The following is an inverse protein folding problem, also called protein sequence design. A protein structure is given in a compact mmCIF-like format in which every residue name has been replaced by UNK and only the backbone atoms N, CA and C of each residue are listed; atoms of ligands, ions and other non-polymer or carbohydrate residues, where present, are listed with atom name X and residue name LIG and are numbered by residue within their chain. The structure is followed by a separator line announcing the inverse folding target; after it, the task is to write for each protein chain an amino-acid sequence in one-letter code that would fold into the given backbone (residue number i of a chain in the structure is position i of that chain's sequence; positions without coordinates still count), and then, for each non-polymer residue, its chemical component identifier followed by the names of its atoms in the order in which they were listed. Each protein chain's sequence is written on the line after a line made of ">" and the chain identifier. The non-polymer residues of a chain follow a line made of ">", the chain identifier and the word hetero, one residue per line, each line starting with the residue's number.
data_IF_668127527125
#
_entry.id   IF_668127527125
#
_cell.length_a   1.000
_cell.length_b   1.000
_cell.length_c   1.000
_cell.angle_alpha   90.00
_cell.angle_beta   90.00
_cell.angle_gamma   90.00
#
_symmetry.space_group_name_H-M   'P 1'
#
loop_
_entity.id
_entity.type
_entity.pdbx_description
1 polymer ?
#
# COMPACT_ATOMS: atom_id res chain seq x y z
N UNK A 1 -0.11 17.14 -19.49
CA UNK A 1 0.43 15.99 -18.56
C UNK A 1 0.20 14.70 -18.85
N UNK A 2 1.49 14.23 -18.55
CA UNK A 2 1.13 12.48 -18.66
C UNK A 2 1.64 12.11 -17.28
N UNK A 3 0.82 10.87 -16.81
CA UNK A 3 0.98 9.86 -15.85
C UNK A 3 1.67 8.28 -15.62
N UNK A 4 2.40 8.12 -15.24
CA UNK A 4 3.36 7.20 -15.15
C UNK A 4 2.75 6.05 -13.91
N UNK A 5 2.50 4.84 -14.04
CA UNK A 5 2.26 3.57 -12.92
C UNK A 5 2.80 2.58 -13.48
N UNK A 6 3.67 1.82 -12.46
CA UNK A 6 4.15 0.40 -12.86
C UNK A 6 3.11 -0.22 -13.35
N UNK A 7 2.03 -1.06 -13.08
CA UNK A 7 1.52 -2.02 -14.14
C UNK A 7 -0.08 -1.61 -12.92
N UNK A 8 -1.23 -2.31 -14.28
CA UNK A 8 -2.51 -2.18 -13.65
C UNK A 8 -3.30 -3.22 -14.02
N UNK A 9 -3.24 -4.42 -12.83
CA UNK A 9 -3.26 -5.82 -12.59
C UNK A 9 -4.31 -6.07 -11.94
N UNK A 10 -5.02 -5.35 -11.04
CA UNK A 10 -6.07 -5.33 -10.14
C UNK A 10 -5.74 -3.70 -9.57
N UNK A 11 -6.94 -3.57 -8.70
CA UNK A 11 -7.59 -2.36 -7.80
C UNK A 11 -7.07 -2.67 -6.45
N UNK A 12 -5.53 -1.67 -5.79
CA UNK A 12 -5.38 -2.20 -4.48
C UNK A 12 -5.34 -0.48 -4.09
N UNK A 13 -4.47 -0.28 -2.98
CA UNK A 13 -4.37 1.07 -2.33
C UNK A 13 -3.91 1.47 -3.36
N UNK A 14 -2.52 1.29 -4.04
CA UNK A 14 -1.66 2.25 -5.30
C UNK A 14 -2.82 2.80 -6.19
N UNK A 15 -3.53 2.09 -6.57
CA UNK A 15 -4.63 2.30 -7.98
C UNK A 15 -5.35 2.70 -7.69
N UNK A 16 -6.49 2.99 -6.32
CA UNK A 16 -7.18 4.11 -5.57
C UNK A 16 -6.77 5.65 -5.71
N UNK A 17 -5.29 5.43 -4.94
CA UNK A 17 -4.55 6.65 -5.61
C UNK A 17 -4.32 7.50 -6.95
N UNK A 18 -4.35 6.14 -7.68
CA UNK A 18 -4.28 6.72 -9.58
C UNK A 18 -5.52 7.06 -10.00
N UNK A 19 -6.50 6.36 -9.41
CA UNK A 19 -7.89 6.37 -9.72
C UNK A 19 -8.55 7.65 -9.55
N UNK A 20 -8.36 9.06 -7.89
CA UNK A 20 -8.47 9.92 -7.47
C UNK A 20 -7.58 10.72 -8.41
N UNK A 21 -5.80 10.72 -8.64
CA UNK A 21 -5.26 11.61 -9.71
C UNK A 21 -5.90 11.59 -10.94
N UNK A 22 -6.56 10.64 -11.63
CA UNK A 22 -6.78 10.21 -13.00
C UNK A 22 -8.56 10.87 -13.20
N UNK A 23 -9.00 11.24 -11.80
CA UNK A 23 -10.17 12.01 -11.62
C UNK A 23 -9.51 13.28 -11.81
N UNK A 24 -9.08 13.60 -10.89
CA UNK A 24 -8.21 15.18 -10.64
C UNK A 24 -7.64 15.98 -12.66
N UNK A 25 -7.41 15.10 -13.32
CA UNK A 25 -6.66 14.97 -14.49
C UNK A 25 -7.33 14.58 -15.55
N UNK A 26 -8.54 14.53 -15.79
CA UNK A 26 -9.16 13.69 -16.66
C UNK A 26 -8.27 13.89 -18.14
N UNK A 27 -7.74 14.31 -18.82
CA UNK A 27 -7.14 14.83 -20.04
C UNK A 27 -5.50 14.17 -20.10
N UNK A 28 -5.43 13.76 -18.75
CA UNK A 28 -4.02 13.03 -18.76
C UNK A 28 -3.70 11.97 -19.34
N UNK A 29 -2.32 12.11 -20.14
CA UNK A 29 -2.34 10.22 -20.72
C UNK A 29 -1.27 9.38 -19.62
N UNK A 30 -1.82 8.11 -19.02
CA UNK A 30 -1.37 7.60 -18.78
C UNK A 30 -0.86 6.73 -19.19
N UNK A 31 0.76 6.19 -18.63
CA UNK A 31 1.44 4.91 -19.30
C UNK A 31 1.69 4.08 -17.98
N UNK A 32 2.06 3.16 -18.44
CA UNK A 32 2.21 1.60 -17.66
C UNK A 32 2.83 0.41 -18.25
N UNK A 33 3.41 -0.26 -17.64
CA UNK A 33 4.20 -0.94 -18.49
C UNK A 33 3.22 -3.01 -18.41
N UNK A 34 2.11 -3.00 -17.76
CA UNK A 34 1.03 -3.67 -18.00
C UNK A 34 -0.11 -3.26 -17.53
N UNK A 35 -1.06 -3.52 -18.62
CA UNK A 35 -2.79 -3.02 -18.30
C UNK A 35 -3.32 -4.60 -18.87
N UNK A 36 -4.22 -4.86 -17.57
CA UNK A 36 -4.75 -6.26 -17.60
C UNK A 36 -6.18 -5.63 -17.86
N UNK A 37 -6.99 -5.62 -18.95
CA UNK A 37 -8.62 -5.27 -19.48
C UNK A 37 -9.68 -5.70 -18.05
N UNK A 38 -10.02 -4.99 -18.02
CA UNK A 38 -11.54 -5.12 -16.78
C UNK A 38 -10.44 -5.39 -15.22
N UNK A 39 -9.76 -5.00 -15.17
CA UNK A 39 -8.84 -5.25 -13.84
C UNK A 39 -8.54 -3.60 -12.87
N UNK A 40 -8.89 -2.97 -13.75
CA UNK A 40 -9.09 -1.12 -12.90
C UNK A 40 -9.93 -0.60 -13.06
N UNK A 41 -10.79 0.35 -12.43
CA UNK A 41 -11.74 1.27 -13.18
C UNK A 41 -11.36 1.59 -14.30
N UNK A 42 -13.06 2.57 -14.53
CA UNK A 42 -12.80 3.39 -15.72
C UNK A 42 -12.12 4.55 -15.43
N UNK A 43 -11.88 5.55 -14.67
CA UNK A 43 -11.07 6.56 -14.40
C UNK A 43 -9.77 6.16 -15.07
N UNK A 44 -9.49 5.31 -14.83
CA UNK A 44 -7.97 4.48 -14.74
C UNK A 44 -7.72 4.30 -16.47
N UNK A 45 -8.92 3.53 -16.47
CA UNK A 45 -8.97 2.26 -17.74
C UNK A 45 -9.05 3.29 -19.12
N UNK A 46 -9.80 4.41 -19.16
CA UNK A 46 -9.85 5.44 -19.68
C UNK A 46 -8.57 6.28 -20.38
N UNK A 47 -7.81 6.15 -19.51
CA UNK A 47 -6.90 7.30 -19.58
C UNK A 47 -5.12 6.70 -20.03
N UNK A 48 -5.14 4.81 -20.02
CA UNK A 48 -4.00 4.58 -20.44
C UNK A 48 -4.31 4.37 -22.00
N UNK A 49 -2.83 5.17 -22.54
CA UNK A 49 -2.77 5.36 -23.92
C UNK A 49 -1.69 4.43 -24.68
N UNK A 50 -0.50 4.18 -23.73
CA UNK A 50 0.50 3.54 -23.80
C UNK A 50 1.07 1.93 -22.56
N UNK A 51 1.15 0.75 -23.24
CA UNK A 51 1.96 -0.14 -22.46
C UNK A 51 2.91 -0.23 -22.92
N UNK A 52 4.32 -1.26 -22.00
CA UNK A 52 5.01 -1.35 -22.88
C UNK A 52 5.35 -2.61 -23.85
N UNK A 53 6.48 -3.33 -23.95
CA UNK A 53 6.49 -4.37 -25.10
C UNK A 53 6.26 -5.35 -24.34
N UNK A 54 6.30 -5.61 -22.91
CA UNK A 54 6.00 -6.67 -22.00
C UNK A 54 5.07 -6.89 -21.92
N UNK A 55 3.44 -5.48 -22.53
CA UNK A 55 2.28 -6.53 -22.73
C UNK A 55 2.16 -7.15 -23.79
N UNK A 56 3.04 -7.61 -24.75
CA UNK A 56 2.42 -8.16 -25.62
C UNK A 56 2.97 -9.24 -25.58
N UNK A 57 3.86 -10.19 -24.45
CA UNK A 57 4.10 -11.23 -24.17
C UNK A 57 2.70 -12.10 -23.33
N UNK A 58 2.64 -13.42 -23.92
CA UNK A 58 1.46 -14.31 -23.61
C UNK A 58 1.06 -14.46 -22.07
N UNK A 59 0.00 -14.03 -21.84
CA UNK A 59 -0.56 -14.25 -20.42
C UNK A 59 0.46 -13.67 -19.17
N UNK A 60 1.36 -12.39 -19.89
CA UNK A 60 2.00 -11.90 -19.02
C UNK A 60 1.37 -11.36 -17.59
N UNK A 61 0.06 -10.58 -17.53
CA UNK A 61 -0.41 -10.26 -16.04
C UNK A 61 -0.50 -11.33 -15.20
N UNK A 62 -0.17 -13.46 -15.55
CA UNK A 62 -0.16 -13.62 -14.40
C UNK A 62 1.03 -13.77 -14.14
N UNK A 63 2.21 -13.99 -14.70
CA UNK A 63 3.75 -13.96 -14.40
C UNK A 63 4.63 -12.67 -14.35
N UNK A 64 3.97 -11.76 -14.87
CA UNK A 64 4.48 -10.32 -14.71
C UNK A 64 6.06 -10.14 -13.66
N UNK A 65 5.87 -10.61 -12.81
CA UNK A 65 7.17 -10.69 -11.24
C UNK A 65 8.18 -11.04 -11.61
N UNK A 66 7.93 -12.08 -12.46
CA UNK A 66 9.24 -13.04 -12.98
C UNK A 66 10.02 -12.35 -14.09
N UNK A 67 9.30 -11.37 -14.77
CA UNK A 67 9.42 -10.39 -15.65
C UNK A 67 10.44 -8.74 -15.13
N UNK A 68 10.93 -8.95 -14.01
CA UNK A 68 11.37 -7.73 -13.15
C UNK A 68 12.72 -7.49 -13.55
N UNK A 69 13.53 -8.46 -13.87
CA UNK A 69 15.02 -7.49 -14.47
C UNK A 69 14.73 -7.12 -15.68
N UNK A 70 13.46 -7.11 -16.51
CA UNK A 70 13.11 -6.56 -17.76
C UNK A 70 12.43 -5.09 -17.44
N UNK A 71 12.31 -4.85 -16.57
CA UNK A 71 11.26 -3.48 -16.04
C UNK A 71 11.87 -2.31 -16.43
N UNK A 72 13.56 -2.53 -15.73
CA UNK A 72 13.92 -0.74 -16.30
C UNK A 72 14.01 -0.84 -18.01
N UNK A 73 14.38 -1.95 -18.77
CA UNK A 73 14.70 -1.98 -20.20
C UNK A 73 12.93 -1.26 -20.33
N UNK A 74 11.67 -2.14 -20.03
CA UNK A 74 10.85 -1.76 -20.80
C UNK A 74 9.94 -0.27 -20.10
N UNK A 75 10.36 0.45 -19.17
CA UNK A 75 10.13 1.68 -18.97
C UNK A 75 10.80 2.76 -19.48
N UNK A 76 12.25 2.31 -19.75
CA UNK A 76 13.18 3.49 -20.30
C UNK A 76 13.05 3.38 -21.78
N UNK A 77 12.56 2.24 -22.87
CA UNK A 77 12.13 2.27 -24.11
C UNK A 77 10.69 2.88 -24.58
N UNK A 78 9.74 3.16 -23.56
CA UNK A 78 8.27 4.40 -23.85
C UNK A 78 8.31 5.60 -24.22
N UNK A 79 7.83 5.55 -24.90
CA UNK A 79 7.57 7.33 -25.51
C UNK A 79 6.80 7.98 -25.07
N UNK A 80 7.00 8.66 -23.60
CA UNK A 80 5.75 9.55 -23.47
C UNK A 80 5.76 10.55 -24.31
N UNK A 81 4.94 11.45 -24.96
CA UNK A 81 4.79 12.51 -25.01
C UNK A 81 5.13 13.52 -24.88
N UNK A 82 5.26 14.93 -25.39
CA UNK A 82 5.79 16.03 -24.41
C UNK A 82 4.96 16.55 -23.62
N UNK A 83 5.32 16.88 -22.45
CA UNK A 83 4.74 17.50 -21.44
C UNK A 83 5.51 17.93 -20.20
N UNK A 84 5.00 19.64 -19.78
CA UNK A 84 5.63 20.54 -18.75
C UNK A 84 5.09 19.54 -17.49
N UNK A 85 4.96 18.45 -16.96
CA UNK A 85 4.59 17.97 -16.48
C UNK A 85 3.89 16.15 -16.21
N UNK A 86 5.43 15.57 -15.63
CA UNK A 86 5.33 13.80 -15.35
C UNK A 86 4.34 13.55 -14.00
N UNK A 87 3.92 12.95 -13.84
CA UNK A 87 3.45 11.98 -12.18
C UNK A 87 3.50 11.10 -12.35
N UNK A 88 4.73 10.14 -11.36
CA UNK A 88 4.58 8.60 -11.36
C UNK A 88 4.10 8.70 -10.27
N UNK A 89 3.16 7.22 -10.50
CA UNK A 89 2.71 6.68 -8.82
C UNK A 89 3.70 5.51 -8.76
N UNK A 90 4.65 5.57 -7.86
CA UNK A 90 5.53 4.32 -8.20
C UNK A 90 5.87 3.74 -7.04
N UNK A 91 6.12 1.92 -6.57
CA UNK A 91 6.29 1.56 -5.75
C UNK A 91 7.58 0.49 -6.66
N UNK A 92 7.84 0.51 -7.71
CA UNK A 92 9.18 -0.07 -8.91
C UNK A 92 9.41 1.04 -9.85
N UNK A 93 9.29 0.79 -10.93
CA UNK A 93 9.84 1.71 -12.07
C UNK A 93 9.50 2.76 -12.57
N UNK A 94 8.24 2.83 -12.17
CA UNK A 94 7.17 4.49 -12.94
C UNK A 94 7.78 5.50 -12.77
N UNK A 95 9.09 5.57 -11.95
CA UNK A 95 9.56 7.00 -11.78
C UNK A 95 10.41 7.10 -12.81
N UNK A 96 11.15 5.58 -13.55
CA UNK A 96 12.37 5.84 -14.91
C UNK A 96 11.34 6.31 -16.26
N UNK A 97 10.08 6.45 -16.67
CA UNK A 97 9.77 6.55 -17.26
C UNK A 97 10.37 8.18 -17.85
N UNK A 98 10.75 8.04 -19.33
CA UNK A 98 11.81 8.73 -20.11
C UNK A 98 10.99 10.33 -19.94
N UNK A 99 12.07 11.41 -19.58
CA UNK A 99 11.22 12.92 -19.57
C UNK A 99 12.31 13.62 -20.60
N UNK A 100 10.82 14.63 -21.24
CA UNK A 100 11.99 15.59 -22.17
C UNK A 100 12.18 16.83 -21.60
N UNK A 101 13.34 17.05 -21.82
CA UNK A 101 12.94 18.75 -21.02
C UNK A 101 12.07 19.53 -22.44
N UNK A 102 11.84 20.76 -21.31
CA UNK A 102 11.89 20.99 -20.10
C UNK A 102 10.98 20.52 -19.14
N UNK A 103 10.47 19.13 -19.13
CA UNK A 103 9.47 18.57 -18.49
C UNK A 103 9.60 17.89 -16.87
N UNK A 104 9.12 18.83 -15.83
CA UNK A 104 9.30 18.51 -14.65
C UNK A 104 8.68 16.86 -14.24
N UNK A 105 9.29 16.11 -12.97
CA UNK A 105 8.95 15.19 -12.37
C UNK A 105 8.74 15.26 -11.23
N UNK A 106 7.21 14.70 -10.79
CA UNK A 106 6.89 14.67 -9.15
C UNK A 106 6.86 13.45 -9.31
N UNK A 107 7.58 12.73 -8.70
CA UNK A 107 6.81 10.97 -8.34
C UNK A 107 6.57 10.79 -7.14
N UNK A 108 4.73 10.07 -7.03
CA UNK A 108 4.44 10.42 -5.84
C UNK A 108 5.07 8.56 -5.39
N UNK A 109 5.69 8.60 -4.33
CA UNK A 109 6.15 7.15 -4.06
C UNK A 109 6.04 6.45 -3.34
N UNK A 110 5.26 5.35 -3.38
CA UNK A 110 4.71 4.46 -2.83
C UNK A 110 6.31 3.85 -1.54
N UNK A 111 6.75 3.58 -2.37
CA UNK A 111 8.27 2.83 -1.21
C UNK A 111 9.54 2.91 -2.01
N UNK A 112 10.39 3.29 -1.86
CA UNK A 112 11.60 2.81 -3.13
C UNK A 112 11.52 1.22 -3.63
N UNK A 113 11.99 0.67 -4.48
CA UNK A 113 11.79 -0.72 -5.40
C UNK A 113 11.62 -1.66 -4.41
N UNK A 114 10.59 -2.04 -3.57
CA UNK A 114 10.70 -2.82 -2.65
C UNK A 114 11.70 -4.43 -2.87
N UNK A 115 11.05 -4.74 -3.73
CA UNK A 115 11.51 -5.97 -4.06
C UNK A 115 13.66 -5.63 -4.03
N UNK A 116 13.96 -4.70 -4.25
CA UNK A 116 15.31 -4.66 -4.45
C UNK A 116 16.03 -4.40 -3.29
N UNK A 117 15.37 -4.10 -2.43
CA UNK A 117 15.76 -3.11 -0.82
C UNK A 117 15.44 -3.45 0.14
N UNK A 118 14.01 -4.25 0.21
CA UNK A 118 13.39 -4.70 1.47
C UNK A 118 13.53 -6.12 1.80
N UNK A 119 12.62 -6.71 0.61
CA UNK A 119 12.37 -8.22 0.70
C UNK A 119 13.07 -9.45 -0.22
N UNK A 120 14.34 -9.12 -0.21
CA UNK A 120 15.10 -9.98 -0.42
C UNK A 120 15.16 -11.56 0.08
N UNK A 121 14.93 -11.44 1.32
CA UNK A 121 15.34 -12.62 1.49
C UNK A 121 13.69 -13.11 1.78
N UNK A 122 12.99 -12.77 1.37
CA UNK A 122 10.99 -13.60 1.64
C UNK A 122 11.16 -13.84 -0.09
N UNK A 123 11.57 -13.14 -1.01
CA UNK A 123 11.21 -14.03 -2.49
C UNK A 123 12.38 -14.76 -3.18
N UNK A 124 13.30 -14.83 -2.32
CA UNK A 124 14.42 -16.03 -3.22
C UNK A 124 14.84 -17.25 -2.43
N UNK A 125 14.52 -17.16 -0.97
CA UNK A 125 14.94 -18.43 -0.64
C UNK A 125 16.21 -19.02 0.01
N UNK A 126 16.86 -19.87 0.64
CA UNK A 126 17.90 -19.97 1.04
C UNK A 126 19.09 -20.45 0.62
N UNK A 127 18.57 -20.97 -0.62
CA UNK A 127 19.69 -21.48 -1.74
C UNK A 127 21.38 -20.45 -2.16
N UNK A 128 22.44 -20.91 -1.83
CA UNK A 128 23.29 -19.90 -2.11
C UNK A 128 24.10 -20.20 -3.46
N UNK A 129 23.48 -20.95 -4.41
CA UNK A 129 23.99 -20.68 -5.55
C UNK A 129 23.16 -19.48 -6.36
N UNK A 130 21.89 -19.81 -6.05
CA UNK A 130 20.63 -18.41 -6.41
C UNK A 130 20.74 -17.23 -5.91
N UNK A 131 21.21 -17.25 -4.82
CA UNK A 131 21.69 -16.09 -3.92
C UNK A 131 22.37 -15.33 -5.14
N UNK A 132 23.99 -15.91 -5.22
CA UNK A 132 24.92 -15.45 -6.28
C UNK A 132 23.92 -14.50 -7.60
N UNK A 133 23.46 -15.46 -8.17
CA UNK A 133 22.93 -15.17 -9.57
C UNK A 133 21.98 -14.22 -9.41
N UNK A 134 21.11 -13.78 -8.28
CA UNK A 134 20.36 -13.04 -7.90
C UNK A 134 20.70 -11.65 -7.16
N UNK A 135 21.85 -11.70 -6.65
CA UNK A 135 22.80 -10.78 -6.32
C UNK A 135 23.18 -9.86 -7.06
N UNK A 136 23.58 -10.24 -8.58
CA UNK A 136 23.58 -9.75 -9.35
C UNK A 136 22.78 -8.45 -10.10
N UNK A 137 21.56 -9.74 -10.22
CA UNK A 137 20.42 -9.00 -10.88
C UNK A 137 20.08 -7.74 -10.03
N UNK A 138 19.78 -7.98 -8.21
CA UNK A 138 19.25 -6.91 -7.57
C UNK A 138 20.54 -5.73 -7.31
N UNK A 139 21.76 -6.00 -7.93
CA UNK A 139 22.70 -4.58 -7.51
C UNK A 139 22.42 -4.11 -9.28
N UNK A 140 22.27 -4.88 -10.07
CA UNK A 140 21.67 -4.14 -11.45
C UNK A 140 20.61 -3.38 -11.05
N UNK A 141 19.43 -3.79 -10.48
CA UNK A 141 17.98 -2.85 -9.90
C UNK A 141 18.18 -2.04 -8.99
N UNK A 142 18.94 -1.83 -7.94
CA UNK A 142 19.90 -1.33 -6.74
C UNK A 142 20.23 0.09 -7.30
N UNK A 143 20.94 -0.11 -8.73
CA UNK A 143 21.97 0.77 -9.22
C UNK A 143 20.99 1.81 -9.93
N UNK A 144 20.27 1.13 -10.94
CA UNK A 144 19.53 1.66 -11.76
C UNK A 144 18.08 2.51 -11.09
N UNK A 145 17.48 1.66 -9.96
CA UNK A 145 16.78 2.74 -8.99
C UNK A 145 17.05 3.84 -8.79
N UNK A 146 18.40 3.93 -8.20
CA UNK A 146 19.30 4.97 -7.62
C UNK A 146 19.33 6.11 -9.08
N UNK A 147 19.96 5.64 -9.74
CA UNK A 147 20.24 6.29 -10.94
C UNK A 147 19.18 7.11 -11.49
N UNK A 148 18.12 6.31 -11.68
CA UNK A 148 16.66 6.89 -12.10
C UNK A 148 16.14 7.74 -11.24
N UNK A 149 16.23 7.96 -9.93
CA UNK A 149 15.95 8.91 -8.56
C UNK A 149 16.53 10.36 -9.21
N UNK A 150 17.48 10.56 -9.64
CA UNK A 150 18.35 11.36 -10.26
C UNK A 150 17.30 12.56 -11.07
N UNK A 151 16.87 11.98 -11.78
CA UNK A 151 15.91 12.26 -12.67
C UNK A 151 14.98 13.16 -12.41
N UNK A 152 14.42 12.57 -11.35
CA UNK A 152 13.05 13.29 -10.34
C UNK A 152 13.52 14.44 -10.13
N UNK A 153 12.55 15.34 -10.30
CA UNK A 153 12.61 16.83 -9.90
C UNK A 153 12.00 16.80 -8.26
N UNK A 154 10.91 16.22 -8.23
CA UNK A 154 10.18 16.05 -6.64
C UNK A 154 10.24 14.66 -5.85
N UNK A 155 10.39 14.28 -5.21
CA UNK A 155 9.81 12.82 -4.49
C UNK A 155 8.63 13.62 -3.64
N UNK A 156 7.47 12.74 -3.58
CA UNK A 156 6.11 13.04 -2.60
C UNK A 156 6.63 11.35 -1.99
N UNK A 157 6.68 11.42 -0.72
CA UNK A 157 6.45 9.86 -0.02
C UNK A 157 4.84 10.08 0.54
N UNK A 158 4.49 8.55 0.70
CA UNK A 158 2.89 8.49 1.29
C UNK A 158 3.01 8.45 2.47
N UNK A 159 4.57 8.35 3.58
CA UNK A 159 4.67 8.24 4.61
C UNK A 159 5.86 9.12 5.59
N UNK A 160 6.10 9.34 6.53
CA UNK A 160 7.45 9.49 7.12
C UNK A 160 8.21 8.56 6.77
N UNK A 161 7.96 7.58 7.48
CA UNK A 161 8.12 6.55 7.11
C UNK A 161 8.86 6.08 5.81
N UNK A 162 8.54 5.90 4.61
CA UNK A 162 8.80 5.95 3.29
C UNK A 162 9.58 7.23 3.56
N UNK A 163 9.47 8.43 3.24
CA UNK A 163 10.55 9.63 3.05
C UNK A 163 12.07 9.11 3.68
N UNK A 164 12.43 8.35 4.90
CA UNK A 164 13.19 8.03 5.27
C UNK A 164 13.98 6.76 4.19
N UNK A 165 12.93 5.92 3.78
CA UNK A 165 13.57 5.22 2.61
C UNK A 165 14.26 6.10 2.06
N UNK A 166 13.46 6.60 1.23
CA UNK A 166 13.56 7.68 0.04
C UNK A 166 14.97 8.50 0.71
N UNK A 167 15.41 9.55 1.28
CA UNK A 167 16.65 9.75 1.98
C UNK A 167 17.56 8.30 1.87
N UNK A 168 17.59 7.67 2.58
CA UNK A 168 18.23 6.51 3.21
C UNK A 168 18.77 5.60 1.58
N UNK A 169 18.09 5.70 0.79
CA UNK A 169 18.39 4.75 -0.21
C UNK A 169 18.54 5.55 -2.00
N UNK A 170 17.63 6.80 -2.16
CA UNK A 170 18.11 7.22 -3.23
C UNK A 170 19.29 9.03 -2.24
N UNK A 171 19.42 9.35 -1.39
CA UNK A 171 20.24 10.38 -0.77
C UNK A 171 19.15 11.78 -1.13
N UNK A 172 17.56 11.45 -1.28
CA UNK A 172 16.93 12.63 -1.79
C UNK A 172 15.70 13.18 -0.67
N UNK A 173 15.45 14.51 -0.97
CA UNK A 173 14.70 14.80 -0.15
C UNK A 173 13.31 14.88 -0.73
N UNK A 174 12.34 14.33 0.71
CA UNK A 174 10.88 13.98 0.08
C UNK A 174 9.55 14.76 0.66
N UNK A 175 8.74 15.33 0.14
CA UNK A 175 7.38 15.88 0.72
C UNK A 175 6.46 14.85 1.39
N UNK A 176 5.85 15.02 2.28
CA UNK A 176 4.87 13.75 2.59
C UNK A 176 3.92 14.28 2.62
N UNK A 177 3.02 13.19 1.18
CA UNK A 177 1.06 13.39 0.85
C UNK A 177 0.97 12.35 1.72
N UNK A 178 -0.01 11.89 2.43
CA UNK A 178 -0.71 10.48 2.78
C UNK A 178 -1.34 10.12 1.53
N UNK A 179 -2.17 8.84 1.51
CA UNK A 179 -2.74 8.21 0.36
C UNK A 179 -3.88 8.52 1.22
N UNK A 180 -5.13 8.96 0.24
CA UNK A 180 -6.20 9.18 0.31
C UNK A 180 -6.95 7.87 1.00
N UNK A 181 -7.72 7.97 2.02
CA UNK A 181 -9.12 7.31 2.19
C UNK A 181 -10.50 7.74 2.38
N UNK A 182 -11.46 7.40 1.70
CA UNK A 182 -12.56 7.56 1.26
C UNK A 182 -13.71 7.58 2.81
N UNK A 183 -13.29 8.85 3.44
CA UNK A 183 -13.93 8.59 4.97
C UNK A 183 -15.39 9.04 4.65
N UNK A 184 -15.45 9.37 3.40
CA UNK A 184 -17.32 9.81 3.45
C UNK A 184 -17.84 8.74 3.20
N UNK A 185 -17.48 7.26 2.39
CA UNK A 185 -18.18 6.09 2.39
C UNK A 185 -18.48 5.34 3.75
N UNK A 186 -16.95 5.40 4.02
CA UNK A 186 -16.39 5.04 5.32
C UNK A 186 -17.33 6.14 7.04
N UNK A 187 -18.23 5.66 7.60
CA UNK A 187 -18.73 5.68 8.65
C UNK A 187 -19.37 4.65 9.56
N UNK A 188 -19.77 5.71 11.13
CA UNK A 188 -20.00 5.68 12.10
C UNK A 188 -21.42 5.16 12.35
N UNK A 189 -21.76 4.03 12.54
CA UNK A 189 -23.35 3.21 12.74
C UNK A 189 -24.34 3.81 14.10
N UNK A 190 -23.36 4.27 15.10
CA UNK A 190 -24.15 4.66 16.42
C UNK A 190 -24.22 2.78 17.01
N UNK A 191 -23.95 2.02 16.24
CA UNK A 191 -24.23 0.17 16.50
C UNK A 191 -23.17 -0.25 17.60
N UNK A 192 -23.82 -0.61 18.91
CA UNK A 192 -22.26 -1.41 19.43
C UNK A 192 -21.92 -2.40 18.84
N UNK A 193 -20.53 -2.34 19.00
CA UNK A 193 -19.63 -3.54 18.07
C UNK A 193 -20.42 -5.07 18.57
N UNK A 194 -20.09 -5.85 17.81
CA UNK A 194 -20.27 -7.49 17.76
C UNK A 194 -19.09 -7.94 18.84
N UNK A 195 -19.37 -8.89 18.54
CA UNK A 195 -18.32 -9.96 19.79
C UNK A 195 -17.28 -10.70 18.68
N UNK A 196 -16.62 -9.79 18.18
CA UNK A 196 -15.77 -9.94 17.25
C UNK A 196 -14.22 -8.92 16.41
N UNK A 197 -12.96 -9.52 16.43
CA UNK A 197 -12.32 -8.83 15.77
C UNK A 197 -11.78 -9.21 14.55
N UNK A 198 -11.35 -8.26 13.70
CA UNK A 198 -11.27 -8.12 12.35
C UNK A 198 -9.83 -8.22 11.89
N UNK A 199 -9.39 -8.84 10.82
CA UNK A 199 -8.02 -8.72 10.02
C UNK A 199 -8.72 -8.25 8.32
N UNK A 200 -8.17 -7.20 7.49
CA UNK A 200 -8.43 -7.16 6.59
C UNK A 200 -7.00 -7.08 5.40
N UNK A 201 -6.91 -8.26 5.23
CA UNK A 201 -5.20 -8.12 4.30
C UNK A 201 -5.44 -8.77 3.28
N UNK A 202 -4.44 -8.60 2.51
CA UNK A 202 -3.42 -10.03 1.71
C UNK A 202 -2.69 -10.72 2.82
N UNK A 203 -3.00 -11.91 2.10
CA UNK A 203 -2.47 -13.04 2.99
C UNK A 203 -0.99 -13.82 2.35
N UNK A 204 0.08 -12.74 2.49
CA UNK A 204 1.30 -13.13 2.44
C UNK A 204 2.38 -12.91 3.76
N UNK A 205 3.23 -13.14 3.65
CA UNK A 205 4.36 -13.40 4.76
C UNK A 205 4.96 -12.27 5.49
N UNK A 206 4.77 -11.61 5.04
CA UNK A 206 5.27 -9.93 5.96
C UNK A 206 4.16 -9.34 6.53
N UNK A 207 2.92 -10.28 6.34
CA UNK A 207 1.68 -9.28 6.87
C UNK A 207 0.89 -10.12 8.16
N UNK A 208 1.86 -10.81 8.45
CA UNK A 208 2.35 -11.73 10.14
C UNK A 208 0.94 -11.68 10.55
N UNK A 209 0.01 -13.08 9.79
CA UNK A 209 -1.01 -13.61 9.65
C UNK A 209 -1.33 -14.62 10.47
N UNK A 210 -0.05 -15.04 10.59
CA UNK A 210 0.31 -16.42 11.74
C UNK A 210 0.70 -15.54 13.00
N UNK A 211 1.13 -14.83 13.47
CA UNK A 211 1.41 -14.72 14.48
C UNK A 211 -0.40 -13.56 15.16
N UNK A 212 -1.55 -13.51 13.87
CA UNK A 212 -2.71 -13.33 14.59
C UNK A 212 -3.33 -14.79 15.29
N UNK A 213 -3.09 -15.52 14.01
CA UNK A 213 -3.96 -17.16 14.42
C UNK A 213 -3.28 -17.51 15.65
N UNK A 214 -1.73 -17.42 15.93
CA UNK A 214 -1.33 -17.50 17.14
C UNK A 214 -1.79 -17.72 18.26
N UNK A 215 -2.32 -16.17 18.24
CA UNK A 215 -2.51 -15.50 19.60
C UNK A 215 -4.08 -15.52 19.81
N UNK A 216 -4.70 -15.70 18.38
CA UNK A 216 -6.56 -15.90 18.57
C UNK A 216 -6.43 -17.88 19.06
N UNK A 217 -5.84 -18.64 18.86
CA UNK A 217 -5.68 -19.92 19.26
C UNK A 217 -5.62 -19.89 20.54
N UNK A 218 -4.94 -19.16 21.24
CA UNK A 218 -4.80 -19.00 22.71
C UNK A 218 -6.06 -18.11 23.26
N UNK A 219 -6.52 -17.10 23.10
CA UNK A 219 -7.14 -17.00 23.67
C UNK A 219 -8.98 -17.08 22.99
N UNK A 220 -8.61 -17.90 22.03
CA UNK A 220 -10.32 -18.62 22.04
C UNK A 220 -11.31 -17.11 21.47
N UNK A 221 -11.24 -16.25 21.40
CA UNK A 221 -11.84 -15.39 20.71
C UNK A 221 -12.02 -14.68 19.44
N UNK A 222 -13.21 -14.67 18.89
CA UNK A 222 -13.72 -14.96 17.33
C UNK A 222 -12.61 -14.09 17.24
N UNK A 223 -12.26 -14.35 15.78
CA UNK A 223 -11.63 -14.11 14.86
C UNK A 223 -12.45 -13.85 13.45
N UNK A 224 -12.65 -12.45 12.72
CA UNK A 224 -12.79 -12.88 11.16
C UNK A 224 -11.55 -12.44 10.48
N UNK A 225 -11.41 -13.31 9.36
CA UNK A 225 -9.98 -13.05 8.18
C UNK A 225 -10.41 -12.57 7.16
N UNK A 226 -10.55 -11.18 6.37
CA UNK A 226 -11.02 -10.99 5.33
C UNK A 226 -9.70 -11.22 4.21
N UNK A 227 -10.01 -11.77 2.82
CA UNK A 227 -8.87 -11.34 2.11
C UNK A 227 -8.40 -12.77 1.56
N UNK A 228 -7.35 -13.04 0.82
CA UNK A 228 -6.82 -13.97 0.04
C UNK A 228 -5.08 -13.65 -0.04
N UNK A 229 -4.87 -14.57 -0.70
CA UNK A 229 -3.18 -14.38 -0.45
C UNK A 229 -2.37 -16.00 -0.72
N UNK A 230 -0.99 -16.42 -0.84
CA UNK A 230 -0.42 -17.29 -1.06
C UNK A 230 -0.58 -18.49 -0.18
N UNK A 231 -0.74 -17.39 1.48
CA UNK A 231 -0.55 -18.67 2.83
C UNK A 231 -2.03 -18.95 3.17
N UNK A 232 -2.84 -18.82 2.59
CA UNK A 232 -3.99 -19.12 3.00
C UNK A 232 -4.17 -20.50 3.38
N UNK A 233 -3.39 -21.36 2.39
CA UNK A 233 -3.75 -22.92 3.27
C UNK A 233 -2.99 -23.07 4.23
N UNK A 234 -1.65 -22.91 4.56
CA UNK A 234 -0.94 -23.12 5.80
C UNK A 234 -1.54 -22.21 7.00
N UNK A 235 -2.01 -21.52 7.09
CA UNK A 235 -2.67 -19.99 7.64
C UNK A 235 -3.76 -21.29 8.18
N UNK A 236 -4.90 -21.43 7.42
CA UNK A 236 -6.30 -22.18 7.41
C UNK A 236 -6.54 -23.37 8.29
N UNK A 237 -4.96 -24.06 7.98
CA UNK A 237 -4.26 -25.66 8.52
C UNK A 237 -4.28 -25.55 10.02
N UNK A 238 -3.84 -24.39 10.85
CA UNK A 238 -3.22 -24.01 11.95
C UNK A 238 -4.27 -23.41 12.62
N UNK A 239 -5.59 -22.62 11.69
CA UNK A 239 -6.42 -21.88 12.54
C UNK A 239 -7.52 -22.78 13.46
N UNK A 240 -8.07 -22.37 14.61
CA UNK A 240 -9.30 -23.17 15.25
C UNK A 240 -10.64 -22.69 14.94
N UNK A 241 -11.77 -23.10 15.38
CA UNK A 241 -13.29 -23.23 15.11
C UNK A 241 -13.71 -21.66 15.40
N UNK A 242 -13.00 -21.00 16.36
CA UNK A 242 -13.17 -19.61 16.56
C UNK A 242 -12.50 -18.42 15.35
N UNK A 243 -11.39 -18.80 14.53
CA UNK A 243 -11.12 -18.53 13.42
C UNK A 243 -11.48 -18.64 12.26
N UNK A 244 -12.71 -17.48 11.82
CA UNK A 244 -13.45 -17.46 10.37
C UNK A 244 -12.62 -17.03 8.87
N UNK A 245 -12.26 -17.47 8.02
CA UNK A 245 -11.97 -16.68 6.81
C UNK A 245 -12.69 -16.64 6.00
N UNK A 246 -13.08 -15.43 5.19
CA UNK A 246 -13.97 -14.52 4.54
C UNK A 246 -13.86 -14.76 3.37
N UNK A 247 -12.54 -15.08 2.77
CA UNK A 247 -12.17 -14.69 1.18
C UNK A 247 -12.44 -13.44 1.13
N UNK A 248 -12.32 -13.25 -0.07
CA UNK A 248 -12.44 -12.07 -0.94
C UNK A 248 -13.75 -10.82 -0.32
N UNK A 249 -13.90 -10.06 -0.34
CA UNK A 249 -15.38 -9.84 0.17
C UNK A 249 -15.61 -8.05 -0.85
N UNK A 250 -16.78 -7.69 -1.30
CA UNK A 250 -16.82 -6.49 -1.75
C UNK A 250 -16.51 -5.16 -0.71
N UNK A 251 -16.44 -4.15 -0.89
CA UNK A 251 -16.04 -2.88 -0.28
C UNK A 251 -17.10 -2.48 0.64
N UNK A 252 -18.31 -2.85 0.35
CA UNK A 252 -19.61 -2.56 1.06
C UNK A 252 -19.73 -3.44 2.61
N UNK A 253 -18.94 -4.93 2.25
CA UNK A 253 -19.33 -5.96 2.83
C UNK A 253 -18.11 -5.32 4.04
N UNK A 254 -17.08 -5.19 3.28
CA UNK A 254 -15.79 -4.71 4.53
C UNK A 254 -16.48 -3.66 5.22
N UNK A 255 -17.16 -2.63 4.66
CA UNK A 255 -17.30 -1.43 5.82
C UNK A 255 -18.73 -2.16 6.54
N UNK A 256 -19.04 -2.84 6.09
CA UNK A 256 -20.07 -3.96 6.90
C UNK A 256 -19.73 -4.10 8.50
N UNK A 257 -18.26 -4.89 8.35
CA UNK A 257 -17.54 -5.77 8.65
C UNK A 257 -16.62 -4.79 9.74
N UNK A 258 -16.02 -3.75 9.54
CA UNK A 258 -15.71 -2.53 10.17
C UNK A 258 -16.66 -2.01 11.33
N UNK A 259 -17.66 -1.62 10.52
CA UNK A 259 -18.85 -1.02 11.53
C UNK A 259 -19.25 -1.88 12.75
N UNK A 260 -19.00 -3.52 12.25
CA UNK A 260 -19.66 -4.55 13.72
C UNK A 260 -18.44 -4.82 14.41
N UNK A 261 -16.81 -4.88 13.75
CA UNK A 261 -15.79 -5.36 14.59
C UNK A 261 -15.68 -4.53 16.27
N UNK A 262 -15.15 -5.10 17.11
CA UNK A 262 -14.97 -4.69 18.56
C UNK A 262 -13.26 -4.01 17.84
N UNK A 263 -12.50 -4.56 17.22
CA UNK A 263 -11.54 -3.60 17.13
C UNK A 263 -11.02 -4.13 15.53
N UNK A 264 -9.98 -3.50 14.60
CA UNK A 264 -9.04 -4.30 13.64
C UNK A 264 -7.69 -4.39 14.31
N UNK A 265 -7.46 -5.85 13.54
CA UNK A 265 -5.85 -6.16 14.55
C UNK A 265 -5.10 -6.09 12.99
N UNK A 266 -3.71 -5.48 13.09
CA UNK A 266 -2.83 -5.32 12.12
C UNK A 266 -1.74 -5.14 13.03
N UNK A 267 -0.92 -6.74 12.72
CA UNK A 267 -0.20 -7.61 13.11
C UNK A 267 1.41 -7.47 12.48
N UNK A 268 1.20 -6.69 10.99
CA UNK A 268 2.51 -7.06 9.98
C UNK A 268 2.83 -5.20 10.31
N UNK A 269 4.16 -4.93 9.75
CA UNK A 269 4.88 -3.60 9.28
C UNK A 269 4.50 -3.68 7.70
N UNK A 270 4.16 -1.79 7.72
CA UNK A 270 3.54 -1.47 6.51
C UNK A 270 3.98 -0.29 6.57
N UNK A 271 3.98 0.36 4.84
CA UNK A 271 4.50 1.43 4.78
C UNK A 271 3.66 2.64 5.06
N UNK A 272 2.32 2.61 5.21
CA UNK A 272 1.41 3.40 5.54
C UNK A 272 0.41 2.74 6.68
N UNK A 273 -0.44 2.20 6.01
CA UNK A 273 -1.69 1.26 6.68
C UNK A 273 -2.63 2.08 6.27
N UNK A 274 -3.73 1.48 5.14
CA UNK A 274 -4.96 2.43 4.74
C UNK A 274 -6.00 1.55 5.32
N UNK A 275 -5.78 0.27 5.76
CA UNK A 275 -6.91 -0.77 6.70
C UNK A 275 -7.34 0.05 8.01
N UNK A 276 -5.67 0.23 8.50
CA UNK A 276 -6.44 0.91 10.17
C UNK A 276 -6.99 2.47 10.43
N UNK A 277 -6.58 2.81 8.94
CA UNK A 277 -7.50 4.21 8.83
C UNK A 277 -9.17 4.08 8.30
N UNK A 278 -9.11 3.15 7.25
CA UNK A 278 -10.46 2.71 7.06
C UNK A 278 -11.37 2.12 8.41
N UNK A 279 -10.58 1.69 9.28
CA UNK A 279 -11.35 1.20 10.20
C UNK A 279 -11.76 2.28 11.37
N UNK A 280 -10.72 3.17 11.41
CA UNK A 280 -10.71 3.90 12.76
C UNK A 280 -11.98 5.42 11.70
N UNK A 281 -12.04 5.34 10.20
CA UNK A 281 -13.27 5.78 9.73
C UNK A 281 -14.85 5.34 9.79
N UNK A 282 -14.87 4.23 10.48
CA UNK A 282 -16.37 3.41 10.85
C UNK A 282 -15.79 3.57 12.50
N UNK A 283 -15.63 4.04 13.27
CA UNK A 283 -15.17 4.48 14.55
C UNK A 283 -14.64 3.65 15.51
N UNK A 284 -13.85 2.63 14.75
CA UNK A 284 -13.49 1.15 15.62
C UNK A 284 -11.98 1.61 15.63
N UNK A 285 -11.68 1.00 16.88
CA UNK A 285 -9.61 0.67 17.19
C UNK A 285 -9.15 0.14 16.65
N UNK A 286 -7.45 0.53 16.44
CA UNK A 286 -6.75 -0.61 15.94
C UNK A 286 -5.89 -1.07 16.67
N UNK A 287 -5.43 -2.13 17.34
CA UNK A 287 -4.53 -3.25 17.68
C UNK A 287 -3.39 -3.83 17.05
N UNK A 288 -2.17 -2.26 16.59
CA UNK A 288 -0.85 -2.48 15.61
C UNK A 288 -0.02 -2.82 16.60
N UNK A 289 0.73 -3.59 15.45
CA UNK A 289 2.25 -3.53 15.58
C UNK A 289 2.60 -2.36 15.75
N UNK A 290 4.08 -1.65 16.32
CA UNK A 290 4.44 -0.42 16.49
C UNK A 290 5.36 0.00 15.61
N UNK A 291 5.28 -0.24 14.66
CA UNK A 291 6.25 -0.10 13.63
C UNK A 291 5.87 0.42 11.84
N UNK A 292 6.84 1.12 11.13
CA UNK A 292 6.16 1.80 10.27
C UNK A 292 5.29 2.75 9.96
N UNK A 293 4.33 2.63 8.72
CA UNK A 293 2.99 3.53 9.15
C UNK A 293 1.92 3.46 10.09
N UNK A 294 1.71 2.70 10.84
CA UNK A 294 0.87 2.48 11.97
C UNK A 294 1.24 3.72 12.79
N UNK A 295 2.55 3.74 13.12
CA UNK A 295 3.06 4.87 13.98
C UNK A 295 2.58 6.04 13.66
N UNK A 296 2.01 6.55 12.37
CA UNK A 296 1.65 7.78 11.88
C UNK A 296 -0.42 7.90 11.48
N UNK A 297 -0.23 6.65 11.46
CA UNK A 297 -1.97 6.34 11.18
C UNK A 297 -2.91 6.35 12.46
N UNK A 298 -2.03 5.80 13.88
CA UNK A 298 -2.86 5.59 14.84
C UNK A 298 -2.05 6.05 16.09
N UNK A 299 -2.86 6.85 17.05
CA UNK A 299 -3.06 7.47 18.06
C UNK A 299 -2.89 6.48 19.36
N UNK A 300 -2.06 5.95 19.83
CA UNK A 300 -1.56 5.56 20.96
C UNK A 300 -3.29 5.90 22.35
N UNK A 301 -3.75 4.87 22.72
CA UNK A 301 -5.02 4.90 23.71
C UNK A 301 -5.63 6.28 23.43
N UNK A 302 -5.74 6.30 22.30
CA UNK A 302 -6.80 7.41 21.79
C UNK A 302 -7.46 6.74 20.42
N UNK A 303 -6.45 6.33 19.62
CA UNK A 303 -7.24 5.64 18.59
C UNK A 303 -7.22 4.18 18.37
N UNK A 304 -6.34 3.72 18.99
CA UNK A 304 -5.80 2.23 19.15
C UNK A 304 -5.09 1.83 20.27
N UNK A 305 -3.90 0.89 19.93
CA UNK A 305 -2.76 0.30 21.01
C UNK A 305 -2.19 -0.70 20.53
N UNK A 306 -0.40 -0.49 20.29
CA UNK A 306 0.32 -0.66 20.39
C UNK A 306 1.03 -2.09 21.00
N UNK A 307 0.94 -2.95 19.97
CA UNK A 307 2.42 -4.03 20.51
C UNK A 307 3.68 -3.67 20.03
N UNK A 308 4.62 -4.31 20.87
CA UNK A 308 6.24 -3.88 20.43
C UNK A 308 6.91 -5.12 19.92
N UNK A 309 6.36 -5.91 20.46
CA UNK A 309 7.23 -7.70 19.96
C UNK A 309 5.99 -8.57 19.43
N UNK A 310 6.37 -9.18 18.41
CA UNK A 310 5.42 -9.54 17.37
C UNK A 310 5.60 -10.83 17.75
N UNK A 311 4.97 -11.18 19.28
CA UNK A 311 4.21 -12.68 19.87
C UNK A 311 3.53 -12.97 20.00
N UNK A 312 2.71 -13.40 19.96
CA UNK A 312 1.33 -13.85 20.66
C UNK A 312 0.81 -13.35 21.74
N UNK A 313 1.35 -13.36 22.83
CA UNK A 313 1.62 -12.78 23.98
C UNK A 313 1.42 -11.28 24.13
N UNK A 314 2.49 -10.74 23.47
CA UNK A 314 2.01 -9.31 23.39
C UNK A 314 1.10 -8.51 22.83
N UNK A 315 0.87 -9.33 21.79
CA UNK A 315 -0.19 -8.84 20.56
C UNK A 315 -1.97 -9.58 21.46
N UNK A 316 -2.11 -10.54 22.23
CA UNK A 316 -2.82 -11.08 23.07
C UNK A 316 -3.23 -10.08 24.61
N UNK A 317 -2.17 -8.99 25.11
CA UNK A 317 -2.13 -8.42 25.84
C UNK A 317 -2.77 -7.19 25.56
N UNK A 318 -2.07 -6.54 23.94
CA UNK A 318 -2.50 -5.00 23.51
C UNK A 318 -4.09 -5.31 23.04
N UNK A 319 -4.69 -7.33 22.63
CA UNK A 319 -6.22 -6.94 22.36
C UNK A 319 -7.15 -6.33 23.66
N UNK A 320 -6.17 -7.35 25.17
CA UNK A 320 -7.29 -7.61 25.83
C UNK A 320 -6.93 -5.74 26.50
N UNK A 321 -6.18 -5.04 26.87
CA UNK A 321 -5.90 -3.59 26.51
C UNK A 321 -7.05 -2.78 25.73
N UNK A 322 -6.98 -3.10 24.82
CA UNK A 322 -8.10 -2.82 23.64
C UNK A 322 -9.46 -2.55 24.34
N UNK A 323 -9.45 -3.87 24.70
CA UNK A 323 -10.78 -4.38 24.89
C UNK A 323 -11.42 -3.70 26.43
N UNK A 324 -10.25 -3.16 27.39
CA UNK A 324 -10.90 -2.71 28.60
C UNK A 324 -10.88 -0.95 28.46
N UNK A 325 -11.37 -0.40 27.48
CA UNK A 325 -10.67 1.22 26.82
C UNK A 325 -12.32 1.27 26.46
N UNK A 326 -13.13 2.57 27.32
CA UNK A 326 -13.72 2.91 26.19
C UNK A 326 -13.83 4.03 25.59
N UNK A 327 -14.00 3.41 24.01
CA UNK A 327 -13.44 4.17 23.22
C UNK A 327 -14.60 5.25 22.44
N UNK A 328 -14.11 6.15 22.76
CA UNK A 328 -14.56 7.47 21.75
C UNK A 328 -14.58 7.42 20.04
N UNK A 329 -15.55 6.85 19.68
CA UNK A 329 -15.59 6.81 18.14
C UNK A 329 -15.49 7.99 17.41
N UNK A 330 -16.58 9.04 17.90
CA UNK A 330 -16.27 10.15 17.46
C UNK A 330 -14.48 10.96 16.93
N UNK A 331 -13.78 10.78 18.12
CA UNK A 331 -12.79 10.71 18.35
C UNK A 331 -11.65 9.81 17.74
N UNK A 332 -11.75 8.70 17.07
CA UNK A 332 -11.00 7.76 16.24
C UNK A 332 -11.12 8.27 15.10
N UNK A 333 -13.05 8.42 14.87
CA UNK A 333 -13.20 8.90 13.25
C UNK A 333 -12.21 10.10 12.76
N UNK A 334 -12.39 11.05 13.60
CA UNK A 334 -11.32 12.53 13.70
C UNK A 334 -10.30 12.08 12.87
N UNK A 335 -9.25 11.39 13.79
CA UNK A 335 -7.85 10.77 13.40
C UNK A 335 -8.03 10.60 11.84
N UNK A 336 -8.87 9.74 11.51
CA UNK A 336 -8.88 9.51 10.26
C UNK A 336 -9.03 10.25 9.21
N UNK A 337 -9.81 11.09 9.67
CA UNK A 337 -10.80 12.53 8.36
C UNK A 337 -9.19 13.57 8.12
N UNK A 338 -7.78 13.12 8.44
CA UNK A 338 -6.36 13.50 7.99
C UNK A 338 -5.98 12.94 7.13
N UNK A 339 -6.44 12.16 6.62
CA UNK A 339 -6.40 11.19 5.65
C UNK A 339 -7.22 10.87 4.67
N UNK A 340 -7.96 12.27 4.26
CA UNK A 340 -9.33 12.01 3.65
C UNK A 340 -8.47 12.61 2.13
N UNK A 341 -9.84 11.84 1.00
CA UNK A 341 -9.49 12.21 -0.48
C UNK A 341 -9.20 14.01 -0.38
N UNK A 342 -9.88 14.84 0.31
CA UNK A 342 -9.74 16.06 0.43
C UNK A 342 -8.28 16.52 0.40
N UNK A 343 -7.87 15.85 1.87
CA UNK A 343 -6.56 16.52 2.32
C UNK A 343 -5.46 15.68 1.66
N UNK A 344 -5.54 14.86 0.37
CA UNK A 344 -4.70 14.27 -0.62
C UNK A 344 -4.90 14.87 -1.59
N UNK A 345 -5.54 15.88 -2.02
CA UNK A 345 -5.98 16.62 -3.47
C UNK A 345 -4.92 17.61 -2.73
N UNK A 346 -5.22 18.57 -1.52
CA UNK A 346 -4.40 19.77 -0.94
C UNK A 346 -2.97 19.49 -1.04
N UNK A 347 -2.47 18.23 -0.65
CA UNK A 347 -1.43 18.14 -0.68
C UNK A 347 -0.30 17.52 -1.71
N UNK A 348 -1.25 16.97 -2.59
CA UNK A 348 -0.77 16.78 -4.34
C UNK A 348 -0.62 17.93 -4.94
N UNK A 349 -1.82 18.81 -4.53
CA UNK A 349 -1.86 20.33 -5.65
C UNK A 349 -0.56 21.62 -5.30
N UNK A 350 -0.27 21.31 -3.70
CA UNK A 350 0.87 21.96 -3.38
C UNK A 350 2.11 21.16 -3.94
N UNK A 351 1.80 20.15 -3.80
CA UNK A 351 3.69 19.35 -3.87
C UNK A 351 3.68 19.95 -5.84
N UNK A 352 2.46 19.64 -7.08
CA UNK A 352 2.72 20.10 -7.98
C UNK A 352 2.87 21.51 -8.50
N UNK A 353 2.66 22.50 -7.46
CA UNK A 353 3.07 24.01 -7.34
C UNK A 353 4.54 24.01 -7.19
N UNK A 354 5.18 23.41 -6.12
CA UNK A 354 6.55 23.53 -6.06
C UNK A 354 7.47 22.49 -6.66
N UNK A 355 6.67 22.30 -7.48
CA UNK A 355 7.50 21.05 -8.58
C UNK A 355 7.34 22.09 -9.76
N UNK A 356 6.49 22.46 -10.16
CA UNK A 356 6.47 23.35 -11.56
C UNK A 356 7.26 24.85 -11.61
N UNK A 357 7.69 25.07 -9.96
CA UNK A 357 8.19 26.40 -9.76
C UNK A 357 10.24 26.41 -9.43
N UNK A 358 10.52 25.10 -9.89
CA UNK A 358 12.03 24.60 -9.58
C UNK A 358 12.31 25.08 -10.91
#
# INVERSE_FOLDING_TARGET
>A
MVLAHDWLTGMRGGERVLSLICEQFPQAKLHTLIHKQGAVDENIARQVVATSFLQHLPGISRWYRYALPLFPYAIEHMRPPEADLIISTSHCVAKGLPTHAPAKHLCYCFTPMRYAWVFYEEYFGKNPAKKWLLGLILNYLRDWDKQTAEHVTRFVAISHHIRKRIEKYYGREADVVYPPVDVNRLFITGKSPQRFDLIVSALVPYKRIDLAIKAYNQSKFPLKIVGTGTEYRALRSVAKQNIEFLGWQSDDSIRALYQQCRCLVFPGEEDFGIVPVEAQACGRPVVAYAKGGALETIVDGQTGVFFHEQTPDALNEAVQQCAAIEWDQERIRKNAERFSNEEFLIGLAQAIRRTLTM
#
